data_IF_201384580449
#
_entry.id   IF_201384580449
#
_cell.length_a   1.000
_cell.length_b   1.000
_cell.length_c   1.000
_cell.angle_alpha   90.00
_cell.angle_beta   90.00
_cell.angle_gamma   90.00
#
_symmetry.space_group_name_H-M   'P 1'
#
loop_
_entity.id
_entity.type
_entity.pdbx_description
1 polymer ?
#
# COMPACT_ATOMS: atom_id res chain seq x y z
N UNK A 1 28.22 70.32 -53.99
CA UNK A 1 28.03 69.49 -54.73
C UNK A 1 28.97 68.91 -55.53
N UNK A 2 29.20 67.23 -55.73
CA UNK A 2 29.31 66.31 -54.94
C UNK A 2 30.54 65.70 -54.91
N UNK A 3 30.77 64.78 -54.08
CA UNK A 3 31.68 63.21 -54.00
C UNK A 3 31.03 61.84 -54.87
N UNK A 4 32.36 61.32 -55.08
CA UNK A 4 31.07 60.00 -55.62
C UNK A 4 32.41 59.14 -54.48
N UNK A 5 31.45 57.97 -54.55
CA UNK A 5 31.44 56.93 -53.68
C UNK A 5 32.86 55.46 -54.32
N UNK A 6 33.43 55.17 -53.46
CA UNK A 6 33.11 53.15 -53.75
C UNK A 6 33.72 52.96 -52.38
N UNK A 7 33.17 51.74 -51.89
CA UNK A 7 32.54 51.01 -51.19
C UNK A 7 34.23 50.23 -50.42
N UNK A 8 34.51 50.11 -49.31
CA UNK A 8 34.98 49.33 -48.60
C UNK A 8 34.07 47.51 -47.66
N UNK A 9 35.07 46.38 -48.56
CA UNK A 9 34.35 45.41 -48.46
C UNK A 9 34.80 44.43 -46.76
N UNK A 10 33.90 44.35 -45.86
CA UNK A 10 33.68 43.95 -44.68
C UNK A 10 33.62 42.34 -44.80
N UNK A 11 34.45 41.77 -44.36
CA UNK A 11 34.49 40.37 -44.13
C UNK A 11 33.75 39.92 -42.60
N UNK A 12 33.08 38.80 -42.05
CA UNK A 12 32.14 38.31 -40.89
C UNK A 12 32.85 37.61 -40.68
N UNK A 13 33.57 37.44 -39.25
CA UNK A 13 33.84 36.19 -38.42
C UNK A 13 33.58 35.84 -37.90
N UNK A 14 32.66 34.80 -37.90
CA UNK A 14 31.62 34.31 -37.31
C UNK A 14 32.96 33.71 -35.79
N UNK A 15 32.10 33.76 -34.80
CA UNK A 15 33.08 33.14 -33.09
C UNK A 15 31.71 31.98 -32.59
N UNK A 16 32.42 31.47 -32.34
CA UNK A 16 31.08 29.89 -31.85
C UNK A 16 31.77 30.37 -30.46
N UNK A 17 30.81 29.98 -29.68
CA UNK A 17 30.94 30.22 -27.97
C UNK A 17 30.67 28.85 -27.60
N UNK A 18 31.92 28.45 -26.50
CA UNK A 18 31.28 26.90 -26.23
C UNK A 18 30.16 27.18 -25.26
N UNK A 19 29.44 25.84 -25.49
CA UNK A 19 28.42 25.52 -24.41
C UNK A 19 29.12 25.45 -23.11
N UNK A 20 28.62 25.93 -21.68
CA UNK A 20 28.99 25.22 -20.57
C UNK A 20 27.68 24.48 -20.14
N UNK A 21 28.34 22.87 -20.29
CA UNK A 21 27.71 21.99 -19.80
C UNK A 21 27.77 21.58 -18.19
N UNK A 22 26.50 22.60 -17.64
CA UNK A 22 26.53 22.33 -16.47
C UNK A 22 25.47 20.62 -15.99
N UNK A 23 26.68 19.99 -15.58
CA UNK A 23 26.60 18.61 -15.26
C UNK A 23 25.93 18.67 -14.15
N UNK A 24 24.28 18.81 -13.67
CA UNK A 24 23.61 18.62 -12.62
C UNK A 24 24.09 17.41 -12.46
N UNK A 25 25.15 17.47 -10.97
CA UNK A 25 25.50 16.37 -10.01
C UNK A 25 24.30 15.96 -9.28
N UNK A 26 23.66 14.92 -8.96
CA UNK A 26 22.55 14.49 -8.46
C UNK A 26 23.61 14.03 -7.11
N UNK A 27 23.24 14.58 -6.03
CA UNK A 27 23.73 14.27 -4.82
C UNK A 27 23.34 12.43 -4.76
N UNK A 28 23.98 11.77 -4.66
CA UNK A 28 23.67 10.66 -4.47
C UNK A 28 23.94 11.19 -2.86
N UNK A 29 23.24 10.73 -1.98
CA UNK A 29 23.18 10.96 -0.26
C UNK A 29 23.78 9.64 -0.24
N UNK A 30 24.93 9.45 0.72
CA UNK A 30 25.24 8.42 1.36
C UNK A 30 24.73 7.61 2.20
N UNK A 31 24.39 6.15 2.11
CA UNK A 31 22.92 4.94 2.65
C UNK A 31 23.71 5.97 4.21
N UNK A 32 22.49 6.12 5.17
CA UNK A 32 22.95 5.87 6.61
C UNK A 32 23.53 4.70 6.94
N UNK A 33 24.32 4.52 8.26
CA UNK A 33 24.77 3.63 9.18
C UNK A 33 23.41 3.14 9.51
N UNK A 34 23.61 1.88 9.21
CA UNK A 34 22.53 0.63 9.80
C UNK A 34 23.08 0.60 11.08
N UNK A 35 22.05 1.12 11.96
CA UNK A 35 21.85 0.97 13.22
C UNK A 35 20.99 -0.33 14.20
N UNK A 36 22.33 -0.80 14.69
CA UNK A 36 21.93 -2.27 15.07
C UNK A 36 20.79 -2.19 16.41
N UNK A 37 20.36 -3.40 16.77
CA UNK A 37 19.13 -3.03 18.41
C UNK A 37 19.89 -3.95 19.12
N UNK A 38 20.12 -3.18 20.53
CA UNK A 38 20.81 -3.12 21.22
C UNK A 38 19.71 -3.48 22.78
N UNK A 39 18.75 -3.49 23.02
CA UNK A 39 17.58 -4.24 23.45
C UNK A 39 17.61 -5.52 23.94
N UNK A 40 16.29 -5.79 24.93
CA UNK A 40 15.63 -6.96 24.88
C UNK A 40 14.93 -7.36 23.53
N UNK A 41 14.95 -8.87 23.49
CA UNK A 41 13.57 -9.27 22.35
C UNK A 41 12.53 -9.20 22.97
N UNK A 42 11.47 -9.03 21.97
CA UNK A 42 9.71 -8.79 22.27
C UNK A 42 9.27 -9.68 21.61
N UNK A 43 8.88 -10.83 22.01
CA UNK A 43 7.89 -11.91 21.33
C UNK A 43 6.22 -11.50 21.81
N UNK A 44 5.50 -11.42 20.38
CA UNK A 44 4.35 -10.78 20.16
C UNK A 44 3.74 -11.79 19.60
N UNK A 45 3.25 -12.67 20.74
CA UNK A 45 1.98 -13.51 20.12
C UNK A 45 0.79 -13.32 19.85
N UNK A 46 0.78 -13.49 18.49
CA UNK A 46 -0.64 -13.39 17.88
C UNK A 46 -2.15 -14.37 17.52
N UNK A 47 -2.82 -14.19 17.41
CA UNK A 47 -4.01 -15.56 17.00
C UNK A 47 -3.58 -16.13 15.48
N UNK A 48 -2.51 -15.12 14.73
CA UNK A 48 -2.57 -15.17 13.64
C UNK A 48 -0.85 -15.76 13.31
N UNK A 49 -0.03 -15.41 14.32
CA UNK A 49 1.30 -16.23 13.89
C UNK A 49 2.14 -15.18 15.25
N UNK A 50 3.10 -15.62 15.43
CA UNK A 50 4.53 -14.68 16.41
C UNK A 50 5.21 -13.82 15.75
N UNK A 51 5.75 -12.99 16.12
CA UNK A 51 6.48 -11.76 15.82
C UNK A 51 7.50 -11.57 17.14
N UNK A 52 8.34 -11.65 16.25
CA UNK A 52 10.20 -11.64 16.95
C UNK A 52 10.75 -10.29 17.06
N UNK A 53 11.03 -9.43 17.60
CA UNK A 53 11.91 -8.06 17.03
C UNK A 53 12.42 -7.74 18.56
N UNK A 54 13.64 -7.18 18.09
CA UNK A 54 14.40 -6.60 18.94
C UNK A 54 14.16 -5.12 19.26
N UNK A 55 14.73 -4.63 20.46
CA UNK A 55 14.15 -3.25 20.81
C UNK A 55 15.52 -2.60 20.20
N UNK A 56 15.48 -1.31 20.29
CA UNK A 56 16.71 -0.02 20.24
C UNK A 56 17.02 0.59 21.90
N UNK A 57 17.07 -0.41 22.54
CA UNK A 57 17.07 0.39 24.28
C UNK A 57 17.78 1.52 24.35
N UNK A 58 19.01 1.65 23.54
CA UNK A 58 19.93 2.47 23.44
C UNK A 58 19.29 4.03 22.84
N UNK A 59 18.58 3.76 21.88
CA UNK A 59 18.27 4.95 21.05
C UNK A 59 16.77 5.32 21.65
N UNK A 60 15.93 4.51 21.74
CA UNK A 60 14.61 4.68 22.25
C UNK A 60 13.74 4.73 23.68
N UNK A 61 15.38 4.91 24.48
CA UNK A 61 14.95 4.52 25.56
C UNK A 61 13.69 4.78 26.28
N UNK A 62 13.10 5.51 26.41
CA UNK A 62 11.47 6.02 27.08
C UNK A 62 10.52 5.36 26.25
N UNK A 63 11.20 5.56 24.79
CA UNK A 63 9.51 4.20 23.94
C UNK A 63 9.85 3.32 24.75
N UNK A 64 10.92 2.56 24.75
CA UNK A 64 11.24 1.00 24.86
C UNK A 64 10.81 0.65 26.38
N UNK A 65 10.99 1.52 27.25
CA UNK A 65 10.79 1.20 28.40
C UNK A 65 9.46 1.63 29.05
N UNK A 66 8.60 1.84 28.27
CA UNK A 66 7.32 2.22 28.04
C UNK A 66 6.21 0.95 27.96
N UNK A 67 7.38 1.15 26.40
CA UNK A 67 6.63 -0.28 26.11
C UNK A 67 6.25 -1.94 27.19
N UNK A 68 7.81 -2.03 27.54
CA UNK A 68 8.47 -3.10 28.57
C UNK A 68 7.49 -2.85 29.73
N UNK A 69 7.21 -2.14 30.11
CA UNK A 69 6.56 -1.62 31.52
C UNK A 69 4.60 -2.06 31.33
N UNK A 70 4.76 -1.85 30.06
CA UNK A 70 3.24 -2.20 29.47
C UNK A 70 3.03 -3.59 29.49
N UNK A 71 3.92 -4.16 28.61
CA UNK A 71 3.57 -5.53 28.05
C UNK A 71 3.92 -5.91 29.81
N UNK A 72 4.69 -5.96 30.82
CA UNK A 72 4.66 -7.05 32.06
C UNK A 72 4.48 -6.39 32.97
N UNK A 73 3.31 -5.28 32.85
CA UNK A 73 1.75 -5.35 33.81
C UNK A 73 2.85 -4.18 34.73
N UNK A 74 4.03 -3.98 34.62
CA UNK A 74 4.59 -2.92 35.56
C UNK A 74 4.14 -1.43 36.15
N UNK A 75 2.93 -1.08 34.50
CA UNK A 75 2.72 0.25 34.63
C UNK A 75 1.29 0.14 34.73
N UNK A 76 1.05 0.64 35.82
CA UNK A 76 -0.36 1.06 35.59
C UNK A 76 -1.51 1.40 34.45
N UNK A 77 -2.28 0.73 34.26
CA UNK A 77 -3.29 1.61 33.54
C UNK A 77 -4.55 1.70 33.42
N UNK A 78 -5.68 2.41 32.17
CA UNK A 78 -7.41 1.97 32.66
C UNK A 78 -7.72 1.70 31.70
N UNK A 79 -8.39 0.40 31.68
CA UNK A 79 -9.71 0.15 30.77
C UNK A 79 -10.48 0.99 30.44
N UNK A 80 -11.35 -0.08 29.24
CA UNK A 80 -12.66 1.05 28.69
C UNK A 80 -13.41 1.45 29.72
N UNK A 81 -13.76 0.92 30.82
CA UNK A 81 -14.79 1.20 31.80
C UNK A 81 -14.20 2.39 32.95
N UNK A 82 -13.04 3.11 32.81
CA UNK A 82 -12.18 4.04 33.44
C UNK A 82 -11.93 3.61 34.55
N UNK A 83 -11.92 2.22 34.73
CA UNK A 83 -10.87 1.30 35.76
C UNK A 83 -9.43 0.84 35.46
N UNK A 84 -8.28 1.30 36.91
CA UNK A 84 -7.28 1.37 36.67
C UNK A 84 -7.33 -0.15 37.13
N UNK A 85 -5.69 -0.57 35.99
CA UNK A 85 -5.84 -2.01 36.17
C UNK A 85 -4.06 -2.06 36.69
N UNK A 86 -3.93 -2.36 38.15
CA UNK A 86 -2.53 -3.05 38.51
C UNK A 86 -2.04 -4.84 38.31
N UNK A 87 -0.73 -4.65 38.01
CA UNK A 87 0.05 -5.60 37.95
C UNK A 87 -0.53 -6.76 36.48
N UNK A 88 -1.12 -6.07 35.62
CA UNK A 88 -1.53 -6.57 34.56
C UNK A 88 -1.34 -6.02 33.75
N UNK A 89 -0.33 -7.05 32.21
CA UNK A 89 -0.39 -6.52 30.88
C UNK A 89 -1.00 -5.76 30.38
N UNK A 90 -0.72 -4.60 29.58
CA UNK A 90 -1.62 -3.74 28.55
C UNK A 90 -2.03 -4.41 27.24
N UNK A 91 -0.91 -5.66 26.56
CA UNK A 91 -1.27 -5.79 25.34
C UNK A 91 -1.61 -6.72 25.16
N UNK A 92 -2.03 -7.85 26.39
CA UNK A 92 -2.72 -8.81 26.09
C UNK A 92 -4.20 -8.77 26.16
N UNK A 93 -4.84 -9.47 25.31
CA UNK A 93 -5.83 -9.30 24.27
C UNK A 93 -6.22 -7.83 23.87
N UNK A 94 -5.96 -7.28 23.14
CA UNK A 94 -6.02 -6.36 22.32
C UNK A 94 -5.88 -7.03 21.02
N UNK A 95 -6.57 -5.86 19.87
CA UNK A 95 -7.36 -6.49 18.79
C UNK A 95 -5.59 -5.56 17.72
N UNK A 96 -5.17 -6.98 17.03
CA UNK A 96 -4.26 -6.30 15.59
C UNK A 96 -4.85 -5.95 14.37
N UNK A 97 -4.67 -4.22 13.95
CA UNK A 97 -5.56 -4.00 12.70
C UNK A 97 -4.44 -4.09 11.52
N UNK A 98 -4.70 -4.61 10.15
CA UNK A 98 -4.09 -3.49 9.20
C UNK A 98 -4.36 -2.94 8.80
N UNK A 99 -3.05 -1.92 8.63
CA UNK A 99 -2.78 -0.29 8.39
C UNK A 99 -2.25 -0.20 6.45
N UNK A 100 -2.30 0.60 6.30
CA UNK A 100 -1.25 0.42 4.72
C UNK A 100 0.08 0.34 4.38
N UNK A 101 0.73 0.31 5.59
CA UNK A 101 2.06 -0.02 5.83
C UNK A 101 2.71 -1.35 6.34
N UNK A 102 1.43 -1.76 6.98
CA UNK A 102 1.60 -3.23 8.32
C UNK A 102 0.79 -3.56 8.83
N UNK A 103 1.18 -3.94 10.53
CA UNK A 103 0.25 -3.92 11.43
C UNK A 103 -0.01 -3.31 12.43
N UNK A 104 -1.03 -3.00 13.04
CA UNK A 104 -0.87 -1.99 14.52
C UNK A 104 -1.42 -2.64 15.30
N UNK A 105 -1.14 -2.43 16.75
CA UNK A 105 -2.31 -2.95 17.71
C UNK A 105 -1.90 -1.34 19.17
N UNK A 106 -2.89 -1.81 19.91
CA UNK A 106 -2.95 -1.00 21.50
C UNK A 106 -4.27 -0.08 21.58
N UNK A 107 -3.76 1.22 21.59
CA UNK A 107 -5.35 1.74 22.13
C UNK A 107 -6.13 2.47 20.46
N UNK A 108 -6.81 1.50 19.97
CA UNK A 108 -7.77 2.12 18.81
C UNK A 108 -9.19 2.08 19.10
N UNK A 109 -9.64 3.23 18.64
CA UNK A 109 -11.21 3.45 18.89
C UNK A 109 -11.95 2.24 19.11
N UNK A 110 -11.34 1.22 17.93
CA UNK A 110 -12.61 -0.30 17.86
C UNK A 110 -12.05 -1.58 18.57
N UNK A 111 -10.79 -1.03 19.40
CA UNK A 111 -10.41 -2.45 20.55
C UNK A 111 -10.96 -2.38 21.86
N UNK A 112 -11.63 -1.48 21.67
CA UNK A 112 -12.57 -1.26 23.22
C UNK A 112 -11.43 -0.92 24.65
N UNK A 113 -10.06 -0.45 24.14
CA UNK A 113 -9.28 -0.78 24.80
C UNK A 113 -8.68 0.73 24.82
N UNK A 114 -8.50 1.73 25.92
CA UNK A 114 -8.50 2.96 26.09
C UNK A 114 -6.74 3.34 26.25
N UNK A 115 -6.44 4.93 26.25
CA UNK A 115 -5.12 4.86 26.50
C UNK A 115 -4.21 4.18 27.62
N UNK A 116 -2.69 3.31 27.57
CA UNK A 116 -2.61 3.20 29.01
C UNK A 116 -1.79 4.83 29.33
N UNK A 117 -2.28 5.69 29.44
CA UNK A 117 -2.39 7.16 30.12
C UNK A 117 -1.53 8.28 29.06
N UNK A 118 -1.44 9.19 29.22
CA UNK A 118 -1.07 10.34 28.51
C UNK A 118 -0.35 10.06 27.33
N UNK A 119 -0.80 10.78 25.97
CA UNK A 119 0.42 10.96 25.45
C UNK A 119 1.52 11.64 25.70
N UNK A 120 2.60 11.72 24.85
CA UNK A 120 3.92 11.91 25.87
C UNK A 120 4.78 13.04 24.08
N UNK A 121 5.87 13.81 24.58
CA UNK A 121 6.71 14.67 23.42
C UNK A 121 7.41 13.27 22.45
N UNK A 122 7.21 13.25 21.15
CA UNK A 122 8.23 12.38 20.33
C UNK A 122 10.07 12.02 20.79
N UNK A 123 10.18 11.13 21.10
CA UNK A 123 11.65 10.78 21.77
C UNK A 123 12.07 10.89 19.80
N UNK A 124 13.58 11.48 20.01
CA UNK A 124 14.58 12.00 18.39
C UNK A 124 15.46 10.71 18.68
N UNK A 125 15.37 9.42 18.06
CA UNK A 125 16.21 8.24 18.24
C UNK A 125 16.98 8.25 17.32
N UNK A 126 17.16 9.17 16.17
CA UNK A 126 18.33 9.25 14.69
C UNK A 126 17.96 7.86 14.10
N UNK A 127 16.78 7.16 14.03
CA UNK A 127 16.86 5.93 13.26
C UNK A 127 16.03 6.27 12.04
N UNK A 128 16.27 5.93 11.17
CA UNK A 128 15.75 6.34 9.59
C UNK A 128 14.58 4.98 9.85
N UNK A 129 13.35 5.56 9.39
CA UNK A 129 12.82 4.77 8.70
C UNK A 129 12.51 4.36 7.16
N UNK A 130 13.02 3.42 6.92
CA UNK A 130 14.12 3.08 6.12
C UNK A 130 13.90 1.49 5.49
N UNK A 131 13.40 0.76 6.21
CA UNK A 131 13.59 -0.79 6.69
C UNK A 131 12.44 -1.64 7.14
N UNK A 132 12.07 -2.72 6.35
CA UNK A 132 10.75 -3.70 6.93
C UNK A 132 10.73 -4.13 8.44
N UNK A 133 9.76 -3.94 9.14
CA UNK A 133 10.27 -4.80 10.26
C UNK A 133 10.79 -4.55 11.15
N UNK A 134 10.57 -2.23 11.37
CA UNK A 134 10.58 -1.61 11.92
C UNK A 134 9.11 -1.71 13.03
N UNK A 135 9.31 -1.90 14.18
CA UNK A 135 8.61 -1.85 15.58
C UNK A 135 8.30 -0.37 15.92
N UNK A 136 7.44 0.10 15.53
CA UNK A 136 7.18 1.86 15.51
C UNK A 136 6.40 2.01 16.48
N UNK A 137 6.21 3.72 17.68
CA UNK A 137 5.43 3.97 18.88
C UNK A 137 4.63 5.29 17.88
N UNK A 138 3.69 5.48 17.53
CA UNK A 138 2.47 6.15 16.33
C UNK A 138 2.42 7.68 17.35
N UNK A 139 2.63 8.73 16.40
CA UNK A 139 2.74 9.73 16.89
C UNK A 139 1.46 10.54 16.04
N UNK A 140 0.82 11.83 16.92
CA UNK A 140 -0.65 12.10 16.42
C UNK A 140 -0.82 13.34 16.81
N UNK A 141 -0.65 14.49 16.11
CA UNK A 141 -1.00 15.57 16.39
C UNK A 141 0.50 16.10 16.99
N UNK A 142 1.54 15.46 16.66
CA UNK A 142 2.89 15.90 17.25
C UNK A 142 3.41 14.98 18.89
N UNK A 143 1.97 14.26 19.24
CA UNK A 143 2.58 13.39 20.57
C UNK A 143 2.79 11.93 19.86
N UNK A 144 3.46 11.41 20.68
CA UNK A 144 3.57 9.86 20.77
C UNK A 144 2.30 9.29 21.84
N UNK A 145 1.73 8.32 21.40
CA UNK A 145 0.74 7.86 21.74
C UNK A 145 1.44 6.79 23.03
N UNK A 146 0.70 7.00 24.35
CA UNK A 146 1.75 6.10 25.56
C UNK A 146 1.15 4.66 24.92
N UNK A 147 0.60 4.07 24.00
CA UNK A 147 0.24 2.31 23.96
C UNK A 147 0.58 1.59 22.30
N UNK A 148 0.38 2.68 21.74
CA UNK A 148 -0.27 2.56 19.95
C UNK A 148 1.27 2.26 19.55
N UNK A 149 1.34 1.08 18.71
CA UNK A 149 2.39 0.56 18.01
C UNK A 149 2.14 0.01 16.72
N UNK A 150 3.04 -0.10 15.85
CA UNK A 150 2.78 -0.51 14.65
C UNK A 150 4.53 -1.38 14.39
N UNK A 151 4.37 -2.55 13.26
CA UNK A 151 5.22 -3.32 12.89
C UNK A 151 4.98 -2.82 11.29
N UNK A 152 6.03 -2.22 10.81
CA UNK A 152 6.08 -1.47 9.73
C UNK A 152 6.49 -2.33 8.29
N UNK A 153 5.79 -3.47 7.68
CA UNK A 153 6.26 -4.00 6.81
C UNK A 153 7.07 -3.20 5.18
N UNK A 154 6.52 -2.46 5.24
CA UNK A 154 6.91 -1.86 3.95
C UNK A 154 6.52 -0.07 4.30
N UNK A 155 7.90 0.13 5.00
CA UNK A 155 7.95 1.97 5.47
C UNK A 155 8.11 2.58 4.50
N UNK A 156 7.45 4.21 4.09
CA UNK A 156 7.87 4.81 3.69
C UNK A 156 8.25 6.39 4.30
N UNK A 157 8.44 7.13 3.05
CA UNK A 157 9.19 8.67 3.69
C UNK A 157 8.27 8.98 4.41
N UNK A 158 6.43 9.29 4.01
CA UNK A 158 5.67 9.99 4.69
C UNK A 158 5.11 9.62 5.95
N UNK A 159 5.85 8.33 6.52
CA UNK A 159 5.65 7.65 7.90
C UNK A 159 6.74 8.41 8.28
N UNK A 160 7.68 8.86 8.30
CA UNK A 160 9.02 9.29 9.31
C UNK A 160 8.37 10.81 10.07
N UNK A 161 7.47 11.35 10.13
CA UNK A 161 7.25 11.93 11.08
C UNK A 161 6.15 12.24 12.17
N UNK A 162 5.47 10.71 11.64
CA UNK A 162 4.60 10.08 12.34
C UNK A 162 4.63 8.85 13.23
N UNK A 163 6.43 8.61 13.26
CA UNK A 163 6.56 7.24 13.90
C UNK A 163 8.47 7.75 14.45
N UNK A 164 8.03 6.66 16.07
CA UNK A 164 9.10 6.59 16.41
C UNK A 164 9.98 5.10 16.60
N UNK A 165 10.56 5.09 15.83
CA UNK A 165 11.16 3.83 15.54
C UNK A 165 11.78 3.29 17.12
N UNK A 166 11.15 1.87 17.74
CA UNK A 166 11.76 1.53 18.75
C UNK A 166 12.23 -0.23 18.99
N UNK A 167 12.06 -0.37 17.45
CA UNK A 167 12.96 -2.02 17.44
C UNK A 167 12.72 -2.24 16.05
N UNK A 168 13.49 -3.35 15.59
CA UNK A 168 13.54 -4.15 14.44
C UNK A 168 13.25 -5.71 14.73
N UNK A 169 12.13 -5.77 13.47
CA UNK A 169 11.52 -7.37 13.83
C UNK A 169 12.55 -8.50 12.55
N UNK A 170 12.93 -9.74 12.81
CA UNK A 170 13.16 -10.46 11.92
C UNK A 170 12.46 -11.05 10.94
N UNK A 171 12.83 -11.48 9.43
CA UNK A 171 12.55 -12.01 8.71
C UNK A 171 11.47 -12.44 8.35
N UNK A 172 11.58 -13.49 9.44
CA UNK A 172 10.15 -14.77 9.27
C UNK A 172 9.24 -13.57 10.16
N UNK A 173 8.99 -12.74 11.13
CA UNK A 173 8.50 -11.82 11.54
C UNK A 173 7.73 -10.88 10.55
N UNK A 174 8.24 -10.41 10.02
CA UNK A 174 8.44 -9.41 8.79
C UNK A 174 7.39 -9.89 7.64
N UNK A 175 7.41 -11.57 7.69
CA UNK A 175 6.52 -11.97 6.33
C UNK A 175 4.91 -12.72 7.49
N UNK A 176 5.37 -13.00 8.65
CA UNK A 176 3.89 -13.02 9.24
C UNK A 176 3.82 -12.00 9.38
N UNK A 177 4.19 -10.73 10.15
CA UNK A 177 2.96 -9.44 9.57
C UNK A 177 2.60 -9.04 8.05
N UNK A 178 3.20 -9.60 7.15
CA UNK A 178 2.53 -9.54 5.64
C UNK A 178 1.53 -10.47 5.67
N UNK A 179 1.15 -11.09 6.30
CA UNK A 179 0.44 -12.36 5.69
C UNK A 179 -0.98 -11.62 7.07
N UNK A 180 -0.40 -11.06 8.25
CA UNK A 180 -1.59 -10.80 8.84
C UNK A 180 -2.18 -9.56 8.33
N UNK A 181 -0.97 -8.63 7.99
CA UNK A 181 -1.67 -7.30 7.12
C UNK A 181 -2.40 -7.27 6.04
N UNK A 182 -1.80 -8.96 5.12
CA UNK A 182 -2.63 -9.35 4.13
C UNK A 182 -4.52 -9.55 4.50
N UNK A 183 -4.58 -10.34 5.43
CA UNK A 183 -6.04 -10.82 6.22
C UNK A 183 -6.73 -9.88 6.41
N UNK A 184 -6.21 -8.77 7.15
CA UNK A 184 -7.03 -8.13 7.70
C UNK A 184 -7.49 -6.57 6.60
N UNK A 185 -6.57 -6.66 5.81
CA UNK A 185 -7.15 -5.17 4.70
C UNK A 185 -7.95 -6.33 3.68
N UNK A 186 -7.34 -6.95 3.46
CA UNK A 186 -8.48 -8.08 2.70
C UNK A 186 -10.01 -8.12 2.77
N UNK A 187 -10.42 -8.57 4.20
CA UNK A 187 -11.52 -8.38 4.76
C UNK A 187 -11.85 -7.25 5.43
N UNK A 188 -11.79 -5.92 5.16
CA UNK A 188 -12.53 -4.52 5.13
C UNK A 188 -11.94 -4.43 7.04
N UNK A 189 -11.14 -4.74 7.50
CA UNK A 189 -10.66 -4.92 8.72
C UNK A 189 -11.46 -5.81 9.77
N UNK A 190 -12.60 -6.64 8.93
CA UNK A 190 -13.60 -7.18 9.75
C UNK A 190 -13.41 -8.95 9.32
N UNK A 191 -12.41 -9.19 9.92
CA UNK A 191 -12.39 -10.83 9.96
C UNK A 191 -13.30 -11.64 10.77
N UNK A 192 -14.14 -12.99 10.15
CA UNK A 192 -14.93 -13.37 10.78
C UNK A 192 -14.45 -13.76 12.39
N UNK A 193 -13.46 -13.66 12.94
CA UNK A 193 -12.58 -13.73 13.60
C UNK A 193 -11.51 -12.74 14.10
N UNK A 194 -11.20 -11.64 15.12
CA UNK A 194 -10.51 -10.82 15.49
C UNK A 194 -8.91 -11.03 15.65
N UNK A 195 -7.94 -10.44 14.75
CA UNK A 195 -6.83 -11.28 15.21
C UNK A 195 -6.40 -10.54 16.26
N UNK A 196 -6.06 -11.10 17.77
CA UNK A 196 -5.29 -10.84 18.88
C UNK A 196 -3.88 -10.97 19.32
N UNK A 197 -3.67 -10.32 19.86
CA UNK A 197 -2.11 -10.08 20.68
C UNK A 197 -2.89 -11.06 21.66
N UNK A 198 -2.20 -12.15 22.07
CA UNK A 198 -2.46 -13.40 23.06
C UNK A 198 -1.48 -13.33 24.29
N UNK A 199 -0.27 -12.46 23.85
CA UNK A 199 0.74 -11.97 25.06
C UNK A 199 1.75 -11.22 24.42
N UNK A 200 2.21 -10.63 25.39
CA UNK A 200 3.65 -9.72 24.61
C UNK A 200 4.31 -10.21 25.69
N UNK A 201 5.99 -10.66 25.21
CA UNK A 201 7.28 -11.36 26.19
C UNK A 201 7.97 -10.57 25.98
N UNK A 202 8.02 -10.18 27.32
CA UNK A 202 10.29 -9.81 26.83
C UNK A 202 11.12 -10.74 27.06
N UNK A 203 11.91 -10.87 26.83
CA UNK A 203 13.31 -11.80 26.53
C UNK A 203 14.26 -11.18 26.66
N UNK A 204 15.14 -11.04 28.16
CA UNK A 204 16.64 -10.72 28.12
C UNK A 204 17.24 -11.09 27.56
N UNK A 205 18.56 -10.02 26.89
CA UNK A 205 19.38 -10.20 25.67
C UNK A 205 20.18 -11.85 26.83
N UNK A 206 20.40 -12.45 25.52
CA UNK A 206 21.26 -13.63 25.88
C UNK A 206 20.83 -14.93 26.42
N UNK A 207 19.34 -14.60 26.48
CA UNK A 207 17.95 -15.67 27.08
C UNK A 207 17.44 -16.47 25.72
N UNK A 208 17.32 -17.63 25.51
CA UNK A 208 16.33 -18.05 24.71
C UNK A 208 15.16 -17.97 24.65
N UNK A 209 14.45 -17.82 23.36
CA UNK A 209 12.94 -17.72 23.17
C UNK A 209 12.80 -18.88 24.00
N UNK A 210 11.28 -18.05 24.24
CA UNK A 210 10.27 -18.96 24.81
C UNK A 210 9.39 -19.56 23.53
N UNK A 211 8.95 -21.43 24.10
CA UNK A 211 8.50 -21.76 23.07
C UNK A 211 7.12 -21.01 22.38
N UNK A 212 6.75 -21.61 21.28
CA UNK A 212 5.74 -21.23 19.96
C UNK A 212 4.40 -21.35 21.17
N UNK A 213 3.49 -20.38 21.70
CA UNK A 213 2.38 -20.76 22.48
C UNK A 213 1.09 -21.97 21.81
N UNK A 214 1.03 -22.84 22.20
CA UNK A 214 0.48 -23.98 21.47
C UNK A 214 -1.25 -23.09 21.12
N UNK A 215 -1.68 -23.23 19.42
CA UNK A 215 -2.47 -22.91 18.97
C UNK A 215 -4.06 -23.33 19.98
N UNK A 216 -5.05 -22.49 20.23
CA UNK A 216 -6.46 -22.75 20.92
C UNK A 216 -7.00 -24.06 20.25
N UNK A 217 -7.85 -25.40 20.62
CA UNK A 217 -8.31 -26.31 20.00
C UNK A 217 -9.39 -25.45 18.79
N UNK A 218 -9.12 -25.85 17.88
CA UNK A 218 -9.79 -25.58 16.45
C UNK A 218 -9.57 -23.60 15.73
N UNK A 219 -8.46 -23.19 16.15
CA UNK A 219 -7.38 -22.59 15.13
C UNK A 219 -6.81 -22.91 14.36
N UNK A 220 -7.10 -23.00 12.94
CA UNK A 220 -6.48 -23.18 11.53
C UNK A 220 -5.12 -22.84 11.83
N UNK A 221 -3.61 -23.10 12.11
CA UNK A 221 -2.73 -22.95 11.32
C UNK A 221 -2.62 -22.31 10.92
N UNK A 222 -2.15 -21.30 10.51
CA UNK A 222 -1.73 -20.64 8.93
C UNK A 222 -0.66 -21.61 8.39
N UNK A 223 -0.77 -22.12 7.19
CA UNK A 223 0.11 -23.17 6.87
C UNK A 223 1.47 -21.63 5.82
N UNK A 224 2.18 -21.90 6.18
CA UNK A 224 3.66 -21.06 5.21
C UNK A 224 3.41 -21.16 3.95
N UNK A 225 2.80 -20.64 2.81
CA UNK A 225 3.15 -20.46 1.30
C UNK A 225 3.92 -21.56 0.92
N UNK A 226 4.09 -22.78 0.56
CA UNK A 226 5.82 -23.02 -0.35
C UNK A 226 6.08 -22.38 -0.73
N UNK A 227 7.62 -22.71 -0.64
CA UNK A 227 8.76 -21.48 -2.08
C UNK A 227 8.18 -21.92 -3.01
N UNK A 228 8.18 -20.65 -4.12
CA UNK A 228 7.58 -20.68 -5.70
C UNK A 228 8.30 -21.45 -6.25
N UNK A 229 7.26 -22.63 -7.07
CA UNK A 229 7.27 -23.10 -7.61
C UNK A 229 8.44 -22.85 -9.03
N UNK A 230 8.41 -23.63 -9.71
CA UNK A 230 9.86 -22.91 -10.80
C UNK A 230 8.60 -22.26 -11.83
N UNK A 231 9.41 -21.30 -12.37
CA UNK A 231 8.22 -20.24 -12.79
C UNK A 231 8.07 -20.54 -14.25
N UNK A 232 6.66 -20.39 -14.23
CA UNK A 232 5.76 -20.95 -15.90
C UNK A 232 6.01 -19.27 -15.86
N UNK A 233 6.47 -19.19 -17.33
CA UNK A 233 6.51 -18.06 -17.98
C UNK A 233 5.12 -17.51 -18.03
N UNK A 234 5.65 -16.13 -17.67
CA UNK A 234 4.34 -14.98 -17.91
C UNK A 234 3.49 -15.23 -19.27
N UNK A 235 2.09 -15.74 -19.17
CA UNK A 235 1.43 -15.69 -20.64
C UNK A 235 1.59 -14.50 -21.30
N UNK A 236 1.29 -14.14 -22.09
CA UNK A 236 1.38 -12.98 -23.23
C UNK A 236 0.22 -12.71 -23.74
N UNK A 237 -0.46 -11.00 -23.54
CA UNK A 237 -1.81 -10.72 -24.00
C UNK A 237 -2.28 -10.66 -25.18
N UNK A 238 -3.00 -11.83 -25.76
CA UNK A 238 -3.74 -12.40 -27.10
C UNK A 238 -5.59 -11.30 -27.41
N UNK A 239 -5.70 -10.64 -25.85
CA UNK A 239 -7.27 -9.87 -26.30
C UNK A 239 -7.22 -8.77 -27.15
N UNK A 240 -8.23 -8.15 -27.26
CA UNK A 240 -8.07 -6.58 -28.22
C UNK A 240 -6.82 -5.74 -27.26
N UNK A 241 -6.76 -4.95 -27.93
CA UNK A 241 -5.83 -3.18 -27.65
C UNK A 241 -7.17 -2.43 -26.69
N UNK A 242 -7.17 -2.22 -25.54
CA UNK A 242 -7.84 -1.08 -25.05
C UNK A 242 -7.06 0.08 -24.56
N UNK A 243 -7.92 1.73 -25.22
CA UNK A 243 -7.23 3.09 -24.91
C UNK A 243 -8.14 3.38 -24.05
N UNK A 244 -7.89 3.97 -22.68
CA UNK A 244 -8.31 4.78 -22.10
C UNK A 244 -7.95 6.33 -22.20
N UNK A 245 -9.05 7.30 -23.27
CA UNK A 245 -8.33 8.35 -22.97
C UNK A 245 -8.74 9.07 -21.73
N UNK A 246 -7.59 10.17 -21.32
CA UNK A 246 -7.60 10.68 -19.75
C UNK A 246 -7.81 12.35 -19.94
N UNK A 247 -7.69 13.11 -19.02
CA UNK A 247 -7.33 14.22 -18.67
C UNK A 247 -5.65 14.50 -18.56
N UNK A 248 -4.96 13.75 -18.54
CA UNK A 248 -3.50 13.48 -18.29
C UNK A 248 -3.17 12.61 -19.15
N UNK A 249 -3.57 11.85 -20.35
CA UNK A 249 -2.88 11.35 -21.62
C UNK A 249 -3.75 10.07 -21.67
N UNK A 250 -3.26 9.46 -23.07
CA UNK A 250 -4.18 7.82 -22.92
C UNK A 250 -3.05 6.76 -22.96
N UNK A 251 -3.64 5.90 -21.97
CA UNK A 251 -3.18 4.71 -22.21
C UNK A 251 -3.72 3.99 -22.71
N UNK A 252 -2.70 3.11 -22.89
CA UNK A 252 -3.06 1.61 -23.95
C UNK A 252 -2.43 0.58 -23.31
N UNK A 253 -3.50 -0.40 -23.14
CA UNK A 253 -3.45 -1.88 -22.73
C UNK A 253 -3.83 -2.83 -23.37
N UNK A 254 -3.39 -3.50 -23.29
CA UNK A 254 -3.72 -5.22 -24.21
C UNK A 254 -4.14 -6.15 -23.08
N UNK A 255 -5.22 -6.85 -23.31
CA UNK A 255 -6.22 -7.18 -22.40
C UNK A 255 -6.06 -9.17 -22.45
N UNK A 256 -5.81 -9.89 -21.46
CA UNK A 256 -5.90 -11.34 -21.04
C UNK A 256 -7.13 -12.10 -21.00
N UNK A 257 -7.59 -11.97 -22.47
CA UNK A 257 -8.99 -12.37 -22.76
C UNK A 257 -8.81 -14.60 -22.64
N UNK A 258 -7.88 -14.73 -22.80
CA UNK A 258 -8.01 -16.26 -22.39
C UNK A 258 -7.73 -16.26 -20.97
N UNK A 259 -7.14 -15.72 -20.20
CA UNK A 259 -6.47 -16.19 -18.92
C UNK A 259 -8.00 -15.43 -18.14
N UNK A 260 -8.52 -14.30 -18.56
CA UNK A 260 -9.46 -13.29 -17.65
C UNK A 260 -10.28 -13.25 -18.27
N UNK A 261 -10.79 -14.36 -18.96
CA UNK A 261 -12.53 -14.42 -19.93
C UNK A 261 -13.70 -13.13 -18.82
N UNK A 262 -14.18 -13.41 -18.13
CA UNK A 262 -15.15 -12.98 -17.23
C UNK A 262 -14.75 -11.41 -17.34
N UNK A 263 -13.91 -11.33 -16.52
CA UNK A 263 -13.22 -10.06 -16.33
C UNK A 263 -13.15 -8.95 -17.51
N UNK A 264 -12.35 -9.84 -18.54
CA UNK A 264 -12.01 -8.96 -19.92
C UNK A 264 -14.03 -8.49 -20.34
N UNK A 265 -14.85 -9.80 -20.46
CA UNK A 265 -15.92 -9.60 -20.96
C UNK A 265 -17.11 -8.31 -20.12
N UNK A 266 -16.54 -8.68 -18.84
CA UNK A 266 -17.37 -7.42 -18.33
C UNK A 266 -16.83 -5.88 -18.34
N UNK A 267 -15.63 -6.05 -18.22
CA UNK A 267 -14.47 -4.34 -18.79
C UNK A 267 -14.81 -3.46 -20.16
N UNK A 268 -15.03 -4.96 -20.76
CA UNK A 268 -15.46 -4.46 -22.43
C UNK A 268 -17.20 -4.26 -22.29
N UNK A 269 -17.98 -4.70 -21.90
CA UNK A 269 -19.26 -4.60 -21.64
C UNK A 269 -19.92 -3.25 -21.04
N UNK A 270 -19.10 -2.63 -19.66
CA UNK A 270 -19.29 -1.74 -19.09
C UNK A 270 -18.90 -0.34 -20.25
N UNK A 271 -17.56 -0.32 -20.70
CA UNK A 271 -16.76 0.45 -21.58
C UNK A 271 -17.59 0.82 -22.77
N UNK A 272 -18.27 -0.33 -23.30
CA UNK A 272 -19.23 -0.21 -24.82
C UNK A 272 -20.78 0.05 -24.21
N UNK A 273 -20.99 0.09 -23.13
CA UNK A 273 -22.33 0.15 -22.47
C UNK A 273 -23.71 -1.27 -23.34
N UNK A 274 -22.66 -2.13 -23.58
CA UNK A 274 -23.79 -3.55 -24.10
C UNK A 274 -23.54 -3.98 -22.53
N UNK A 275 -23.45 -3.74 -21.63
CA UNK A 275 -23.76 -4.86 -19.82
C UNK A 275 -24.36 -3.78 -19.30
N UNK A 276 -25.70 -3.95 -19.33
CA UNK A 276 -26.46 -3.09 -18.34
C UNK A 276 -25.93 -3.19 -16.55
N UNK A 277 -25.64 -2.15 -16.13
CA UNK A 277 -25.22 -1.93 -14.51
C UNK A 277 -26.62 -0.91 -13.53
N UNK A 278 -25.93 -1.61 -12.35
CA UNK A 278 -27.27 -0.43 -11.35
C UNK A 278 -26.41 0.49 -11.23
N UNK A 279 -27.02 1.71 -11.18
CA UNK A 279 -26.62 2.82 -10.43
C UNK A 279 -26.04 3.27 -9.28
N UNK A 280 -25.07 3.11 -9.19
CA UNK A 280 -24.60 3.45 -7.48
C UNK A 280 -25.20 4.52 -6.83
N UNK A 281 -25.32 5.54 -7.51
CA UNK A 281 -26.35 6.78 -6.90
C UNK A 281 -27.56 6.61 -6.64
N UNK A 282 -28.62 6.35 -7.69
CA UNK A 282 -29.98 6.06 -7.84
C UNK A 282 -29.99 4.49 -7.35
N UNK A 283 -29.43 3.74 -7.73
CA UNK A 283 -29.96 2.13 -7.67
C UNK A 283 -31.11 1.99 -8.68
N UNK A 284 -31.07 2.13 -9.79
CA UNK A 284 -32.26 1.95 -10.99
C UNK A 284 -30.95 1.57 -11.87
N UNK A 285 -31.49 0.48 -12.60
CA UNK A 285 -31.49 -0.09 -13.94
C UNK A 285 -30.56 0.76 -15.32
N UNK A 286 -29.54 0.60 -15.67
CA UNK A 286 -28.99 1.49 -16.65
C UNK A 286 -28.18 0.91 -17.56
N UNK A 287 -29.19 1.02 -18.76
CA UNK A 287 -28.75 0.03 -20.38
C UNK A 287 -27.98 1.16 -21.68
N UNK A 288 -27.10 0.90 -21.83
CA UNK A 288 -27.03 2.00 -23.16
C UNK A 288 -26.16 2.63 -22.87
N UNK A 289 -25.38 2.95 -21.70
CA UNK A 289 -24.66 3.68 -21.38
C UNK A 289 -22.74 3.30 -21.11
N UNK A 290 -21.95 4.14 -21.45
CA UNK A 290 -20.56 3.72 -21.37
C UNK A 290 -20.46 3.97 -19.63
N UNK A 291 -20.17 3.09 -18.60
CA UNK A 291 -20.17 3.02 -17.39
C UNK A 291 -18.69 4.01 -17.09
N UNK A 292 -18.06 4.04 -17.78
CA UNK A 292 -16.69 4.83 -17.31
C UNK A 292 -16.45 6.21 -17.62
N UNK A 293 -17.15 6.68 -18.45
CA UNK A 293 -17.08 7.96 -19.44
C UNK A 293 -17.41 8.56 -17.91
N UNK A 294 -16.40 9.93 -18.04
CA UNK A 294 -17.04 10.72 -17.11
C UNK A 294 -15.74 10.22 -15.53
N UNK A 295 -15.49 9.00 -15.49
CA UNK A 295 -14.87 8.52 -13.93
C UNK A 295 -13.55 9.00 -13.74
N UNK A 296 -13.10 8.90 -12.72
CA UNK A 296 -12.30 9.59 -12.13
C UNK A 296 -11.31 8.88 -11.56
N UNK A 297 -9.80 8.81 -11.66
CA UNK A 297 -8.98 7.87 -10.50
C UNK A 297 -8.84 8.53 -9.24
N UNK A 298 -9.49 7.77 -8.28
CA UNK A 298 -10.26 8.67 -6.70
C UNK A 298 -8.94 8.14 -5.69
N UNK A 299 -8.17 6.96 -6.22
CA UNK A 299 -6.74 6.85 -5.19
C UNK A 299 -5.83 6.55 -6.16
N UNK A 300 -5.02 7.67 -5.97
CA UNK A 300 -3.43 7.74 -6.75
C UNK A 300 -2.43 7.63 -5.56
N UNK A 301 -1.52 6.41 -5.61
CA UNK A 301 -0.31 6.49 -5.09
C UNK A 301 0.77 6.20 -5.36
N UNK A 302 1.77 7.25 -5.27
CA UNK A 302 3.03 6.97 -6.27
C UNK A 302 4.05 5.67 -5.34
N UNK A 303 4.90 4.99 -6.15
CA UNK A 303 5.66 3.74 -6.64
C UNK A 303 4.88 2.49 -6.11
N UNK A 304 3.32 2.86 -6.21
CA UNK A 304 2.78 1.81 -6.07
C UNK A 304 1.39 1.60 -7.50
N UNK A 305 -0.05 1.95 -7.64
CA UNK A 305 -0.71 2.26 -8.36
C UNK A 305 -2.13 3.75 -8.35
N UNK A 306 -2.76 3.39 -9.77
CA UNK A 306 -3.74 4.15 -9.47
C UNK A 306 -5.19 3.39 -9.83
N UNK A 307 -5.95 3.95 -9.08
CA UNK A 307 -7.35 3.30 -9.59
C UNK A 307 -8.62 4.00 -9.12
N UNK A 308 -10.21 3.31 -10.28
CA UNK A 308 -10.89 4.65 -10.53
C UNK A 308 -11.85 4.84 -9.37
N UNK A 309 -12.70 5.66 -9.60
CA UNK A 309 -13.99 5.14 -9.14
C UNK A 309 -14.98 4.50 -9.68
N UNK A 310 -16.13 4.58 -9.05
CA UNK A 310 -17.16 4.08 -9.32
C UNK A 310 -18.55 4.80 -9.73
N UNK A 311 -17.97 6.12 -9.43
CA UNK A 311 -19.22 7.03 -9.61
C UNK A 311 -18.50 8.44 -9.36
N UNK A 312 -18.58 9.64 -10.42
CA UNK A 312 -18.34 11.04 -10.06
C UNK A 312 -18.29 11.33 -9.17
N UNK A 313 -17.20 11.91 -8.50
CA UNK A 313 -17.31 12.74 -7.37
C UNK A 313 -17.50 11.71 -5.92
N UNK A 314 -17.27 10.06 -6.65
CA UNK A 314 -17.04 9.14 -4.82
C UNK A 314 -16.42 9.44 -4.18
N UNK A 315 -17.00 10.00 -2.76
CA UNK A 315 -15.79 10.32 -1.80
C UNK A 315 -15.15 9.00 -1.16
N UNK A 316 -15.82 7.89 -1.10
CA UNK A 316 -15.40 6.59 -0.39
C UNK A 316 -14.61 5.59 -1.08
N UNK A 317 -15.30 5.64 -2.72
CA UNK A 317 -15.06 4.48 -3.63
C UNK A 317 -16.37 3.38 -2.92
N UNK A 318 -16.54 2.05 -3.78
CA UNK A 318 -17.28 0.89 -3.42
C UNK A 318 -18.57 1.10 -3.98
N UNK A 319 -18.76 1.60 -5.03
CA UNK A 319 -20.36 1.50 -5.42
C UNK A 319 -20.90 0.94 -6.21
N UNK A 320 -21.89 0.26 -5.40
CA UNK A 320 -22.25 -1.26 -6.28
C UNK A 320 -23.11 -1.06 -7.35
N UNK A 321 -22.70 -1.68 -8.26
CA UNK A 321 -23.30 -1.74 -9.63
C UNK A 321 -23.95 -3.12 -10.34
N UNK A 322 -24.47 -3.63 -9.14
CA UNK A 322 -25.26 -4.68 -9.35
C UNK A 322 -24.28 -6.34 -9.99
N UNK A 323 -23.25 -6.11 -10.41
CA UNK A 323 -22.43 -7.08 -10.51
C UNK A 323 -20.84 -7.62 -10.09
N UNK A 324 -20.85 -8.51 -9.61
CA UNK A 324 -20.00 -9.32 -8.73
C UNK A 324 -19.19 -10.39 -9.68
N UNK A 325 -18.49 -10.58 -9.58
CA UNK A 325 -17.74 -11.61 -9.98
C UNK A 325 -16.31 -12.49 -9.38
N UNK A 326 -15.84 -13.79 -9.58
CA UNK A 326 -14.45 -14.68 -8.64
C UNK A 326 -13.25 -13.83 -9.30
N UNK A 327 -12.42 -14.12 -8.67
CA UNK A 327 -11.21 -13.74 -9.25
C UNK A 327 -10.54 -14.90 -10.14
N UNK A 328 -10.34 -14.55 -11.23
CA UNK A 328 -9.80 -15.34 -12.10
C UNK A 328 -7.84 -15.22 -11.94
N UNK A 329 -7.35 -15.89 -11.53
CA UNK A 329 -6.33 -16.35 -10.93
C UNK A 329 -5.29 -17.77 -12.06
N UNK A 330 -4.04 -17.28 -13.00
CA UNK A 330 -3.64 -17.89 -13.37
C UNK A 330 -2.22 -18.37 -13.26
N UNK A 331 -1.44 -19.19 -13.11
CA UNK A 331 -0.06 -19.20 -12.67
C UNK A 331 0.55 -18.68 -13.88
N UNK A 332 1.76 -17.91 -13.86
CA UNK A 332 2.37 -17.17 -14.14
C UNK A 332 1.98 -15.54 -14.63
N UNK A 333 0.89 -15.59 -14.50
CA UNK A 333 0.26 -14.16 -14.37
C UNK A 333 0.45 -13.77 -12.96
N UNK A 334 1.98 -12.74 -12.66
CA UNK A 334 1.63 -12.38 -11.68
C UNK A 334 1.89 -10.44 -11.55
N UNK A 335 2.06 -9.92 -10.75
CA UNK A 335 2.49 -8.55 -10.57
C UNK A 335 3.89 -8.24 -10.03
N UNK A 336 4.36 -9.02 -11.26
CA UNK A 336 6.39 -8.95 -11.49
C UNK A 336 6.70 -7.60 -12.26
N UNK A 337 6.13 -6.59 -12.88
CA UNK A 337 6.35 -6.29 -13.74
C UNK A 337 5.24 -4.38 -13.67
N UNK A 338 5.65 -3.51 -14.21
CA UNK A 338 4.70 -2.19 -13.97
C UNK A 338 3.56 -2.55 -14.94
N UNK A 339 2.60 -2.14 -15.07
CA UNK A 339 1.38 -1.65 -16.18
C UNK A 339 0.40 -2.44 -15.86
N UNK A 340 0.28 -3.32 -15.32
CA UNK A 340 -0.77 -4.77 -14.57
C UNK A 340 -1.69 -4.24 -14.82
N UNK A 341 -2.90 -4.17 -15.39
CA UNK A 341 -4.47 -3.70 -15.06
C UNK A 341 -4.78 -4.85 -14.58
N UNK A 342 -5.53 -5.05 -13.26
CA UNK A 342 -6.56 -5.62 -12.51
C UNK A 342 -7.62 -5.09 -11.79
N UNK A 343 -8.70 -5.84 -11.61
CA UNK A 343 -9.94 -5.42 -11.22
C UNK A 343 -9.53 -4.96 -9.51
N UNK A 344 -9.90 -4.22 -8.82
CA UNK A 344 -10.20 -3.95 -7.47
C UNK A 344 -11.45 -4.99 -7.05
N UNK A 345 -10.56 -5.14 -5.65
CA UNK A 345 -11.85 -5.86 -4.79
C UNK A 345 -11.71 -5.77 -3.71
N UNK A 346 -12.97 -6.12 -2.50
CA UNK A 346 -12.98 -6.33 -1.24
C UNK A 346 -12.98 -8.08 -0.60
N UNK A 347 -11.60 -8.63 -1.47
CA UNK A 347 -12.34 -9.98 -1.31
C UNK A 347 -12.63 -11.08 -2.39
N UNK A 348 -12.17 -12.14 -2.49
CA UNK A 348 -12.56 -13.07 -3.40
C UNK A 348 -14.34 -12.86 -3.66
N UNK A 349 -14.67 -12.79 -4.71
CA UNK A 349 -15.95 -12.65 -5.46
C UNK A 349 -16.28 -11.74 -5.36
N UNK A 350 -15.53 -10.34 -5.46
CA UNK A 350 -16.20 -9.14 -5.03
C UNK A 350 -15.76 -8.25 -6.21
N UNK A 351 -14.98 -8.93 -7.43
CA UNK A 351 -14.87 -7.90 -8.67
C UNK A 351 -15.75 -7.40 -8.87
N UNK A 352 -16.25 -6.09 -9.20
CA UNK A 352 -16.92 -5.53 -9.92
C UNK A 352 -17.19 -4.25 -11.60
N UNK A 353 -16.73 -3.12 -10.72
CA UNK A 353 -16.39 -2.12 -12.26
C UNK A 353 -14.62 -1.78 -11.78
N UNK A 354 -14.79 -1.34 -10.22
CA UNK A 354 -12.95 -0.68 -10.42
C UNK A 354 -11.99 -1.53 -10.44
N UNK A 355 -11.37 -0.95 -11.24
CA UNK A 355 -9.77 -1.66 -11.92
C UNK A 355 -8.38 -0.43 -11.03
N UNK A 356 -7.57 -1.10 -11.28
CA UNK A 356 -6.24 -0.37 -11.17
C UNK A 356 -5.39 -0.51 -12.19
N UNK A 357 -4.06 0.48 -12.10
CA UNK A 357 -2.93 -0.03 -13.31
C UNK A 357 -1.79 0.73 -12.07
N UNK A 358 -0.49 -0.77 -11.89
CA UNK A 358 -0.18 -0.54 -11.03
C UNK A 358 1.73 0.27 -11.84
N UNK A 359 2.32 0.94 -10.78
CA UNK A 359 3.08 1.74 -11.77
C UNK A 359 4.58 0.62 -11.84
N UNK A 360 4.47 0.09 -10.39
CA UNK A 360 5.73 -0.99 -10.21
C UNK A 360 5.38 -2.20 -10.18
N UNK A 361 6.20 -3.33 -10.18
CA UNK A 361 6.17 -5.05 -9.44
C UNK A 361 5.62 -4.84 -8.04
N UNK A 362 4.51 -5.40 -8.05
CA UNK A 362 3.93 -5.83 -6.78
C UNK A 362 3.54 -6.89 -6.85
N UNK A 363 4.15 -8.14 -6.31
CA UNK A 363 3.83 -9.83 -6.27
C UNK A 363 2.83 -9.75 -4.92
N UNK A 364 3.01 -8.78 -4.06
CA UNK A 364 2.06 -8.78 -2.83
C UNK A 364 0.42 -8.94 -3.25
N UNK A 365 -0.20 -8.45 -4.39
CA UNK A 365 -1.18 -8.71 -5.22
C UNK A 365 -1.18 -9.94 -5.60
N UNK A 366 -0.20 -10.84 -6.06
CA UNK A 366 -0.25 -12.50 -6.57
C UNK A 366 -1.21 -13.01 -5.99
N UNK A 367 -2.03 -13.50 -6.76
CA UNK A 367 -3.53 -14.47 -6.28
C UNK A 367 -4.57 -13.69 -5.76
N UNK A 368 -4.33 -12.64 -5.46
CA UNK A 368 -6.06 -11.97 -4.66
C UNK A 368 -6.28 -10.78 -5.50
N UNK A 369 -6.29 -10.87 -6.70
CA UNK A 369 -6.99 -9.73 -7.64
C UNK A 369 -6.13 -10.52 -8.88
N UNK A 370 -7.38 -10.12 -9.94
CA UNK A 370 -7.92 -10.37 -11.17
C UNK A 370 -6.65 -9.69 -12.43
N UNK A 371 -5.48 -10.35 -12.68
CA UNK A 371 -4.96 -9.29 -13.83
C UNK A 371 -6.14 -9.55 -14.98
N UNK A 372 -6.32 -8.46 -15.67
CA UNK A 372 -6.84 -8.72 -16.89
C UNK A 372 -6.21 -7.52 -18.28
N UNK A 373 -5.15 -7.07 -18.22
CA UNK A 373 -4.70 -6.85 -18.70
C UNK A 373 -3.00 -6.04 -18.37
N UNK A 374 -2.36 -5.84 -19.54
CA UNK A 374 -0.68 -5.31 -19.53
C UNK A 374 -1.00 -3.87 -20.13
N UNK A 375 -0.67 -2.73 -19.67
CA UNK A 375 -0.57 -1.98 -20.71
C UNK A 375 1.38 -1.81 -20.61
N UNK A 376 1.50 -0.62 -21.82
CA UNK A 376 3.00 -0.08 -22.68
C UNK A 376 3.36 0.30 -21.56
N UNK A 377 4.77 0.82 -21.78
CA UNK A 377 5.73 1.25 -21.24
C UNK A 377 5.41 2.84 -20.95
N UNK A 378 5.20 3.33 -22.41
CA UNK A 378 4.45 4.88 -22.11
C UNK A 378 3.34 5.33 -21.40
N UNK A 379 2.59 4.19 -21.42
CA UNK A 379 1.28 4.21 -20.42
C UNK A 379 1.75 4.14 -18.99
N UNK A 380 2.37 3.32 -18.74
CA UNK A 380 3.31 3.37 -17.37
C UNK A 380 3.76 4.75 -16.85
N UNK A 381 4.53 5.37 -17.88
CA UNK A 381 4.60 6.66 -17.80
C UNK A 381 3.90 7.68 -17.36
N UNK A 382 2.36 7.57 -18.10
CA UNK A 382 1.35 8.19 -17.68
C UNK A 382 1.04 8.16 -16.30
N UNK A 383 0.66 6.43 -16.31
CA UNK A 383 0.38 6.17 -14.91
C UNK A 383 1.37 6.76 -13.35
N UNK A 384 2.62 6.66 -13.82
CA UNK A 384 3.52 7.29 -13.09
C UNK A 384 3.35 9.05 -12.70
N UNK A 385 3.05 9.74 -13.63
CA UNK A 385 2.56 11.05 -13.76
C UNK A 385 1.48 11.03 -12.71
N UNK A 386 0.42 10.29 -13.85
CA UNK A 386 -0.76 10.42 -12.40
C UNK A 386 -0.70 10.20 -11.01
N UNK A 387 -0.02 9.32 -10.60
CA UNK A 387 0.12 8.80 -9.56
C UNK A 387 1.09 9.97 -8.47
N UNK A 388 1.48 10.84 -8.99
CA UNK A 388 2.05 11.53 -8.49
C UNK A 388 1.10 13.11 -8.44
N UNK A 389 0.38 13.08 -8.98
CA UNK A 389 -0.65 14.58 -8.83
C UNK A 389 -0.64 15.24 -7.35
N UNK A 390 -1.18 16.11 -6.78
CA UNK A 390 -1.29 16.86 -5.61
C UNK A 390 -2.89 16.08 -5.44
N UNK A 391 -2.44 15.60 -4.04
CA UNK A 391 -3.57 14.82 -3.14
C UNK A 391 -3.92 15.10 -1.68
N UNK A 392 -5.02 15.08 -1.36
CA UNK A 392 -5.75 14.76 -0.34
C UNK A 392 -5.25 13.40 0.31
N UNK A 393 -5.25 13.68 2.01
CA UNK A 393 -4.80 12.53 2.92
C UNK A 393 -5.44 11.59 3.20
N UNK A 394 -6.77 11.10 2.35
CA UNK A 394 -7.49 9.71 1.21
C UNK A 394 -6.44 9.67 0.14
N UNK A 395 -5.36 10.00 -0.19
CA UNK A 395 -5.28 10.03 -1.92
C UNK A 395 -5.77 10.12 -2.87
N UNK A 396 -6.50 10.83 -2.56
CA UNK A 396 -7.36 11.80 -3.82
C UNK A 396 -6.82 12.67 -4.76
N UNK A 397 -6.66 12.49 -5.66
CA UNK A 397 -6.47 13.99 -6.28
C UNK A 397 -6.96 14.94 -5.92
N UNK A 398 -6.30 15.96 -5.89
CA UNK A 398 -6.97 17.56 -5.83
C UNK A 398 -7.47 18.04 -7.24
N UNK A 399 -7.49 17.71 -8.12
CA UNK A 399 -7.51 18.28 -9.62
C UNK A 399 -8.25 16.77 -10.12
N UNK A 400 -9.10 16.33 -10.09
CA UNK A 400 -9.77 15.04 -11.08
C UNK A 400 -8.85 14.74 -12.30
N UNK A 401 -8.56 13.32 -12.21
CA UNK A 401 -8.00 13.07 -13.08
C UNK A 401 -8.98 11.95 -13.98
N UNK A 402 -10.20 12.40 -14.87
CA UNK A 402 -10.61 11.77 -15.12
C UNK A 402 -10.81 10.86 -16.89
N UNK A 403 -11.01 9.85 -16.41
CA UNK A 403 -11.18 9.10 -17.92
C UNK A 403 -12.46 9.76 -18.61
N UNK A 404 -12.66 9.90 -20.00
CA UNK A 404 -12.69 11.05 -21.30
C UNK A 404 -14.00 9.44 -21.65
N UNK A 405 -13.23 8.29 -22.44
CA UNK A 405 -13.49 7.84 -22.98
C UNK A 405 -12.68 6.52 -22.80
N UNK A 406 -13.46 5.19 -22.89
CA UNK A 406 -12.31 3.87 -23.28
C UNK A 406 -12.86 3.03 -24.56
N UNK A 407 -12.02 3.09 -25.28
CA UNK A 407 -12.05 2.55 -26.70
C UNK A 407 -11.49 1.23 -26.93
N UNK A 408 -12.17 0.57 -27.38
CA UNK A 408 -11.74 -1.19 -27.64
C UNK A 408 -11.42 -1.23 -29.20
N UNK A 409 -9.84 -1.89 -29.71
CA UNK A 409 -9.27 -1.68 -30.62
C UNK A 409 -9.28 -3.38 -30.63
N UNK A 410 -10.12 -4.14 -31.99
CA UNK A 410 -9.64 -5.65 -32.42
C UNK A 410 -8.15 -5.61 -32.92
N UNK A 411 -6.98 -6.79 -32.40
CA UNK A 411 -6.09 -7.01 -33.01
C UNK A 411 -6.17 -7.11 -34.61
N UNK A 412 -5.24 -5.83 -35.51
CA UNK A 412 -5.46 -6.58 -36.35
C UNK A 412 -4.44 -7.73 -36.72
N UNK A 413 -4.85 -8.56 -37.72
CA UNK A 413 -4.40 -9.99 -38.15
C UNK A 413 -3.16 -9.75 -38.20
#
# INVERSE_FOLDING_TARGET
MPRPAHRALALGLLLSTPALCLAQAHHRTEPKPVIEPTGPTVVLDTSSGRLVCKLFSKQAPRTTGNFIALAEGTKDWTDGSGATQHAKPFFDGTQVFGITDGISAGDRAASGMGTAGPSTPPEKTGIALDRSGQLVALVTNGQQSSSNFAVLIDPDLEYGKRAIVFGQCDDASIATARIISHDLLTTDNHPAHPIVLRAVKIVPEGQPLPPPTEPAPGEAALTVPPAPAPAVPPPDPAGPTVIIDTTQGTLTCKLFSKEAPIAVANFIGLAQGTKPFRSPATHAEVHGKHFYDGLHFNRVLPDFMVQNADMPGDPEGGGDIGIHFANEVVPGLTFDRPGRLAYANSGPGTNASEFFITEHPNRRLDGSYTIFGQCDDASVKIVESIARVPRDAHNRPLTPVTIKRIAITANKP
#
